data_IF_004516546210
#
_entry.id   IF_004516546210
#
_cell.length_a   1.000
_cell.length_b   1.000
_cell.length_c   1.000
_cell.angle_alpha   90.00
_cell.angle_beta   90.00
_cell.angle_gamma   90.00
#
_symmetry.space_group_name_H-M   'P 1'
#
loop_
_entity.id
_entity.type
_entity.pdbx_description
1 polymer ?
#
# COMPACT_ATOMS: atom_id res chain seq x y z
N UNK A 1 -10.48 1.43 -27.60
CA UNK A 1 -11.77 1.60 -27.14
C UNK A 1 -11.95 0.53 -26.01
N UNK A 2 -12.20 0.58 -25.09
CA UNK A 2 -12.70 0.35 -23.50
C UNK A 2 -11.47 -0.50 -22.77
N UNK A 3 -11.05 0.84 -21.79
CA UNK A 3 -10.10 0.69 -20.39
C UNK A 3 -11.24 1.01 -19.37
N UNK A 4 -12.26 0.82 -19.08
CA UNK A 4 -12.95 1.56 -17.91
C UNK A 4 -13.72 0.58 -17.24
N UNK A 5 -13.91 -0.83 -16.92
CA UNK A 5 -14.53 -1.40 -16.32
C UNK A 5 -13.60 -2.49 -14.98
N UNK A 6 -12.71 -1.77 -14.62
CA UNK A 6 -11.97 -2.21 -13.27
C UNK A 6 -13.00 -1.58 -12.07
N UNK A 7 -13.43 -0.24 -12.28
CA UNK A 7 -13.94 0.38 -11.29
C UNK A 7 -15.59 0.34 -10.85
N UNK A 8 -16.29 -0.14 -11.83
CA UNK A 8 -17.87 -0.23 -11.94
C UNK A 8 -18.27 -1.30 -10.65
N UNK A 9 -17.91 -1.73 -9.89
CA UNK A 9 -18.42 -2.70 -9.14
C UNK A 9 -18.15 -2.27 -7.41
N UNK A 10 -17.70 -1.20 -7.17
CA UNK A 10 -17.13 -0.74 -5.63
C UNK A 10 -18.51 -0.08 -5.62
N UNK A 11 -19.39 -0.46 -4.55
CA UNK A 11 -20.64 -0.48 -4.18
C UNK A 11 -20.55 1.09 -2.85
N UNK A 12 -21.50 1.67 -2.98
CA UNK A 12 -21.55 2.69 -2.04
C UNK A 12 -20.84 2.40 -0.59
N UNK A 13 -21.81 1.51 0.17
CA UNK A 13 -21.17 1.55 1.52
C UNK A 13 -19.12 0.83 1.50
N UNK A 14 -18.96 0.41 0.30
CA UNK A 14 -17.31 -0.17 0.40
C UNK A 14 -17.17 1.30 0.48
N UNK A 15 -17.41 2.55 0.00
CA UNK A 15 -16.83 3.70 0.08
C UNK A 15 -16.54 4.70 1.77
N UNK A 16 -17.11 4.09 2.71
CA UNK A 16 -17.40 4.73 3.93
C UNK A 16 -16.23 4.12 4.92
N UNK A 17 -14.92 3.45 4.47
CA UNK A 17 -14.05 3.58 5.10
C UNK A 17 -12.96 4.48 4.33
N UNK A 18 -12.99 5.06 3.12
CA UNK A 18 -12.23 6.25 2.62
C UNK A 18 -12.50 7.46 3.13
N UNK A 19 -11.31 7.75 3.94
CA UNK A 19 -11.01 9.52 4.01
C UNK A 19 -10.69 10.00 2.63
N UNK A 20 -11.38 10.92 2.65
CA UNK A 20 -11.58 11.93 1.12
C UNK A 20 -10.16 12.66 1.12
N UNK A 21 -9.41 12.67 0.35
CA UNK A 21 -8.17 13.19 0.15
C UNK A 21 -8.45 14.46 -0.28
N UNK A 22 -8.34 15.72 0.69
CA UNK A 22 -8.80 16.74 0.34
C UNK A 22 -7.07 17.71 -0.81
N UNK A 23 -7.95 17.48 -1.64
CA UNK A 23 -6.80 18.25 -3.10
C UNK A 23 -6.59 19.61 -3.18
N UNK A 24 -7.72 20.41 -2.33
CA UNK A 24 -7.61 21.52 -2.01
C UNK A 24 -6.34 22.37 -1.50
N UNK A 25 -5.52 21.61 -0.19
CA UNK A 25 -4.29 22.19 0.30
C UNK A 25 -3.70 22.01 -0.73
N UNK A 26 -2.50 23.46 -0.84
CA UNK A 26 -1.58 23.76 -1.62
C UNK A 26 -0.52 22.69 -1.00
N UNK A 27 0.42 21.61 -1.72
CA UNK A 27 1.17 20.86 -1.09
C UNK A 27 2.76 21.52 -1.76
N UNK A 28 4.04 21.31 -1.39
CA UNK A 28 4.84 21.28 -2.04
C UNK A 28 5.58 20.11 -2.92
N UNK A 29 4.34 19.05 -2.98
CA UNK A 29 4.52 18.27 -4.00
C UNK A 29 3.46 18.01 -5.14
N UNK A 30 3.69 17.99 -5.83
CA UNK A 30 2.70 17.37 -7.06
C UNK A 30 1.68 16.35 -6.77
N UNK A 31 0.24 16.59 -7.03
CA UNK A 31 -0.26 15.45 -6.84
C UNK A 31 0.09 14.29 -7.12
N UNK A 32 0.05 14.41 -8.52
CA UNK A 32 0.95 12.88 -8.94
C UNK A 32 1.93 12.20 -8.96
N UNK A 33 2.70 13.48 -8.20
CA UNK A 33 4.34 13.30 -7.71
C UNK A 33 4.41 11.68 -7.37
N UNK A 34 3.70 11.47 -6.22
CA UNK A 34 3.43 10.55 -5.18
C UNK A 34 3.03 9.18 -6.00
N UNK A 35 2.60 9.15 -7.10
CA UNK A 35 1.83 7.93 -7.53
C UNK A 35 2.96 7.49 -8.69
N UNK A 36 3.48 8.87 -9.40
CA UNK A 36 4.49 7.98 -9.99
C UNK A 36 6.08 7.79 -9.59
N UNK A 37 6.00 8.28 -8.48
CA UNK A 37 7.23 7.37 -7.46
C UNK A 37 6.57 6.18 -6.95
N UNK A 38 5.35 6.28 -6.63
CA UNK A 38 5.36 4.84 -6.02
C UNK A 38 4.89 4.13 -7.06
N UNK A 39 4.43 4.04 -8.18
CA UNK A 39 5.06 2.98 -9.15
C UNK A 39 6.26 2.41 -9.53
N UNK A 40 7.60 3.50 -9.12
CA UNK A 40 8.70 2.91 -9.01
C UNK A 40 9.03 2.28 -8.03
N UNK A 41 9.15 2.60 -6.50
CA UNK A 41 9.47 2.65 -5.71
C UNK A 41 8.45 2.57 -4.55
N UNK A 42 7.44 2.21 -4.57
CA UNK A 42 6.47 2.28 -3.66
C UNK A 42 6.16 0.39 -3.53
N UNK A 43 6.03 -0.14 -2.20
CA UNK A 43 5.52 -1.08 -1.89
C UNK A 43 4.80 -1.57 -0.87
N UNK A 44 3.40 -2.29 -1.57
CA UNK A 44 2.23 -2.73 -0.20
C UNK A 44 2.40 -3.66 -0.01
N UNK A 45 2.40 -4.11 1.27
CA UNK A 45 3.17 -5.18 2.06
C UNK A 45 2.26 -5.50 2.93
N UNK A 46 2.02 -7.08 2.80
CA UNK A 46 1.24 -7.72 3.63
C UNK A 46 1.99 -9.01 4.75
N UNK A 47 1.68 -9.01 5.95
CA UNK A 47 2.56 -9.73 6.93
C UNK A 47 1.53 -10.32 7.82
N UNK A 48 1.33 -11.81 7.89
CA UNK A 48 0.98 -12.47 8.55
C UNK A 48 1.54 -13.20 9.85
N UNK A 49 1.52 -12.96 10.80
CA UNK A 49 2.18 -13.43 12.09
C UNK A 49 1.58 -14.04 13.28
N UNK A 50 2.03 -15.20 13.81
CA UNK A 50 1.72 -15.88 14.73
C UNK A 50 1.36 -14.73 15.61
N UNK A 51 0.01 -14.79 16.24
CA UNK A 51 -0.68 -14.27 17.52
C UNK A 51 -1.68 -14.45 18.30
N UNK A 52 -0.83 -14.88 19.74
CA UNK A 52 -1.62 -16.31 20.71
C UNK A 52 -3.09 -15.46 21.25
N UNK A 53 -3.62 -13.90 21.08
CA UNK A 53 -4.62 -13.40 21.87
C UNK A 53 -5.30 -12.91 20.50
N UNK A 54 -5.44 -13.77 19.31
CA UNK A 54 -6.29 -13.22 18.39
C UNK A 54 -6.95 -14.85 18.01
N UNK A 55 -8.70 -14.52 17.63
CA UNK A 55 -9.08 -15.74 17.63
C UNK A 55 -8.91 -16.57 16.22
N UNK A 56 -8.39 -16.27 15.53
CA UNK A 56 -7.38 -16.98 14.10
C UNK A 56 -6.09 -17.04 14.42
N UNK A 57 -5.50 -17.24 15.85
CA UNK A 57 -4.33 -17.50 16.57
C UNK A 57 -3.31 -16.20 14.94
N UNK A 58 -3.24 -15.55 14.21
CA UNK A 58 -3.13 -15.19 13.78
C UNK A 58 -3.20 -13.47 13.89
N UNK A 59 -1.94 -12.46 13.02
CA UNK A 59 -2.53 -11.21 13.07
C UNK A 59 -1.97 -10.86 11.58
N UNK A 60 -2.94 -10.14 10.83
CA UNK A 60 -2.42 -9.62 9.60
C UNK A 60 -2.08 -7.99 9.85
N UNK A 61 -0.80 -7.67 9.03
CA UNK A 61 -0.61 -6.41 9.12
C UNK A 61 -0.43 -5.87 7.47
N UNK A 62 -0.97 -4.24 7.29
CA UNK A 62 -0.95 -3.86 6.02
C UNK A 62 0.01 -2.76 6.09
N UNK A 63 0.71 -2.62 5.32
CA UNK A 63 2.01 -1.09 5.27
C UNK A 63 2.06 -0.81 4.33
N UNK A 64 2.05 0.32 3.87
CA UNK A 64 2.19 1.08 2.38
C UNK A 64 3.89 1.56 2.82
N UNK A 65 4.84 1.36 2.28
CA UNK A 65 6.37 1.58 1.96
C UNK A 65 7.11 2.39 0.72
N UNK A 66 8.25 3.14 1.17
CA UNK A 66 9.02 3.97 0.40
C UNK A 66 10.11 3.82 0.76
N UNK A 67 11.03 3.56 0.14
CA UNK A 67 12.51 3.08 0.47
C UNK A 67 13.78 3.70 0.07
N UNK A 68 14.07 4.81 0.35
CA UNK A 68 15.17 5.19 -0.24
C UNK A 68 16.41 6.14 -0.26
N UNK A 69 17.48 6.00 -0.58
CA UNK A 69 18.95 7.46 -0.25
C UNK A 69 18.80 8.45 -0.31
N UNK A 70 19.02 9.46 0.79
CA UNK A 70 18.88 10.87 0.62
C UNK A 70 17.45 11.64 0.34
N UNK A 71 16.60 10.74 1.07
CA UNK A 71 15.16 11.38 0.90
C UNK A 71 14.43 11.80 1.98
N UNK A 72 15.25 11.84 2.99
CA UNK A 72 14.19 12.17 4.61
C UNK A 72 13.31 13.14 4.05
N UNK A 73 14.02 14.60 3.19
CA UNK A 73 12.88 15.62 3.57
C UNK A 73 11.73 15.24 2.69
N UNK A 74 11.77 14.66 1.28
CA UNK A 74 11.32 14.15 0.73
C UNK A 74 9.96 13.37 1.64
N UNK A 75 10.77 12.33 2.08
CA UNK A 75 9.64 11.61 2.74
C UNK A 75 8.87 12.32 4.40
N UNK A 76 9.37 13.19 4.58
CA UNK A 76 9.29 13.92 5.23
C UNK A 76 7.80 14.54 4.75
N UNK A 77 7.65 15.47 3.31
CA UNK A 77 6.80 15.58 2.68
C UNK A 77 5.56 15.12 2.24
N UNK A 78 6.02 14.00 2.60
CA UNK A 78 4.81 12.93 2.25
C UNK A 78 4.17 12.23 3.14
N UNK A 79 4.93 12.51 4.50
CA UNK A 79 4.01 12.00 5.72
C UNK A 79 3.05 13.09 6.24
N UNK A 80 3.77 14.21 5.51
CA UNK A 80 3.17 15.95 5.68
C UNK A 80 1.46 15.79 4.76
N UNK A 81 1.80 15.39 3.94
CA UNK A 81 0.49 15.11 2.97
C UNK A 81 -0.42 14.14 3.26
N UNK A 82 0.13 13.13 4.06
CA UNK A 82 -0.97 11.77 3.96
C UNK A 82 -1.48 12.18 5.99
N UNK A 83 -0.96 13.20 6.45
CA UNK A 83 -1.26 13.51 7.58
C UNK A 83 -0.69 12.46 8.97
N UNK A 84 -0.13 11.09 8.15
CA UNK A 84 -0.02 10.32 8.59
C UNK A 84 1.02 9.53 8.48
N UNK A 85 1.63 8.21 8.76
CA UNK A 85 2.93 7.48 8.90
C UNK A 85 4.30 7.76 9.67
N UNK A 86 5.22 7.24 9.49
CA UNK A 86 6.71 7.44 9.91
C UNK A 86 7.78 7.49 8.96
N UNK A 87 8.82 8.38 8.85
CA UNK A 87 10.04 8.56 8.51
C UNK A 87 11.25 8.13 9.42
N UNK A 88 12.15 7.13 9.11
CA UNK A 88 13.04 6.43 10.11
C UNK A 88 13.92 6.13 9.06
N UNK A 89 15.52 6.12 9.39
CA UNK A 89 17.09 6.30 8.90
C UNK A 89 16.53 4.33 9.23
N UNK A 90 17.06 3.66 8.00
CA UNK A 90 17.54 2.10 8.36
C UNK A 90 18.41 1.44 8.24
N UNK A 91 19.37 2.67 7.77
CA UNK A 91 21.16 2.64 7.59
C UNK A 91 21.64 3.88 7.19
N UNK A 92 22.85 4.04 7.17
CA UNK A 92 23.39 5.67 6.59
C UNK A 92 22.80 5.89 5.09
N UNK A 93 22.33 7.18 5.31
CA UNK A 93 21.43 7.43 4.52
C UNK A 93 19.86 7.06 3.41
N UNK A 94 19.74 5.94 4.08
CA UNK A 94 18.61 5.17 3.80
C UNK A 94 17.33 5.46 4.73
N UNK A 95 16.87 5.75 3.68
CA UNK A 95 15.20 6.14 4.34
C UNK A 95 14.16 5.33 4.25
N UNK A 96 12.99 5.53 5.00
CA UNK A 96 11.81 4.54 4.67
C UNK A 96 10.67 5.35 5.15
N UNK A 97 9.54 5.92 4.50
CA UNK A 97 8.58 6.21 4.51
C UNK A 97 7.66 5.13 5.06
N UNK A 98 6.84 4.80 6.02
CA UNK A 98 5.77 3.81 6.03
C UNK A 98 4.81 4.48 6.83
N UNK A 99 3.24 3.75 6.36
CA UNK A 99 2.66 3.78 7.10
C UNK A 99 1.92 2.73 7.52
N UNK A 100 1.18 1.96 8.28
CA UNK A 100 1.03 1.01 9.27
C UNK A 100 -0.70 0.84 9.98
N UNK A 101 -0.88 1.98 9.94
CA UNK A 101 -2.19 2.61 11.17
C UNK A 101 -3.83 2.32 9.98
N UNK A 102 -4.82 1.56 10.41
CA UNK A 102 -5.47 1.49 9.18
C UNK A 102 -6.07 2.98 8.76
N UNK A 103 -6.52 4.21 9.88
CA UNK A 103 -6.43 5.22 9.82
C UNK A 103 -5.38 5.81 8.37
N UNK A 104 -4.58 5.95 9.08
CA UNK A 104 -3.76 6.20 8.14
C UNK A 104 -3.62 5.89 6.10
N UNK A 105 -3.96 4.43 6.40
CA UNK A 105 -4.05 3.44 5.55
C UNK A 105 -5.38 4.22 4.98
N UNK A 106 -6.37 4.46 5.09
CA UNK A 106 -7.93 4.73 4.61
C UNK A 106 -7.24 6.19 3.44
N UNK A 107 -5.91 7.37 4.35
CA UNK A 107 -6.00 8.46 3.91
C UNK A 107 -4.90 8.02 2.18
N UNK A 108 -4.04 7.12 2.93
CA UNK A 108 -3.10 6.54 1.38
C UNK A 108 -4.20 5.68 0.41
N UNK A 109 -5.27 5.13 0.71
CA UNK A 109 -5.87 4.44 -0.09
C UNK A 109 -6.95 5.74 -0.95
N UNK A 110 -7.46 6.86 -0.04
CA UNK A 110 -7.99 8.24 -0.74
C UNK A 110 -7.27 8.92 -1.60
N UNK A 111 -6.16 9.07 -1.50
CA UNK A 111 -5.03 9.30 -2.26
C UNK A 111 -4.91 8.45 -3.91
N UNK A 112 -4.58 7.11 -3.68
CA UNK A 112 -4.69 6.30 -4.71
C UNK A 112 -5.86 6.11 -5.44
N UNK A 113 -6.92 6.07 -5.00
CA UNK A 113 -7.94 6.35 -6.09
C UNK A 113 -8.14 7.96 -6.68
N UNK A 114 -7.80 8.59 -6.13
CA UNK A 114 -7.58 9.88 -6.59
C UNK A 114 -6.36 9.94 -8.26
N UNK A 115 -5.36 9.75 -7.42
CA UNK A 115 -4.44 9.63 -8.10
C UNK A 115 -3.31 8.19 -8.71
N UNK A 116 -4.39 7.63 -9.57
CA UNK A 116 -4.18 6.12 -9.54
C UNK A 116 -3.01 5.59 -9.83
N UNK A 117 -1.93 4.96 -9.60
CA UNK A 117 -0.88 4.33 -10.27
C UNK A 117 -1.25 3.71 -11.65
N UNK A 118 -0.37 3.64 -12.47
CA UNK A 118 -0.24 3.35 -14.00
C UNK A 118 0.68 2.35 -14.34
N UNK A 119 1.53 1.67 -13.83
CA UNK A 119 2.35 0.23 -13.81
C UNK A 119 1.73 -0.88 -13.37
N UNK A 120 2.22 -2.05 -13.29
CA UNK A 120 2.11 -3.36 -12.71
C UNK A 120 2.09 -3.03 -11.37
N UNK A 121 2.75 -1.89 -10.64
CA UNK A 121 2.06 -1.89 -9.51
C UNK A 121 0.86 -1.46 -8.91
N UNK A 122 -0.13 -0.81 -9.74
CA UNK A 122 -1.52 -1.09 -9.93
C UNK A 122 -2.70 -2.28 -9.17
N UNK A 123 -1.92 -3.60 -10.09
CA UNK A 123 -2.40 -4.88 -9.73
C UNK A 123 -1.72 -5.22 -8.13
N UNK A 124 -0.56 -5.03 -7.84
CA UNK A 124 -0.20 -5.03 -6.61
C UNK A 124 -1.09 -4.30 -5.35
N UNK A 125 -1.52 -3.24 -5.83
CA UNK A 125 -1.77 -2.23 -5.26
C UNK A 125 -3.56 -2.62 -4.84
N UNK A 126 -4.13 -3.25 -6.12
CA UNK A 126 -5.47 -3.56 -6.15
C UNK A 126 -5.79 -4.54 -5.52
N UNK A 127 -4.81 -5.46 -5.17
CA UNK A 127 -4.53 -7.22 -4.12
C UNK A 127 -4.86 -6.92 -3.00
N UNK A 128 -3.49 -5.79 -2.50
CA UNK A 128 -3.53 -5.24 -1.35
C UNK A 128 -4.97 -4.47 -0.89
N UNK A 129 -5.59 -3.62 -1.50
CA UNK A 129 -6.28 -3.18 -1.28
C UNK A 129 -7.68 -4.15 -1.03
N UNK A 130 -7.72 -5.16 -1.74
CA UNK A 130 -8.79 -6.55 -1.48
C UNK A 130 -8.34 -6.86 0.47
N UNK A 131 -7.34 -6.94 0.48
CA UNK A 131 -6.75 -7.47 2.11
C UNK A 131 -7.36 -6.57 2.96
N UNK A 132 -6.86 -5.35 2.39
CA UNK A 132 -7.52 -4.27 3.33
C UNK A 132 -8.86 -4.35 3.96
N UNK A 133 -9.53 -4.23 2.83
CA UNK A 133 -11.13 -4.74 2.82
C UNK A 133 -11.55 -5.92 3.46
N UNK A 134 -10.79 -6.58 3.20
CA UNK A 134 -11.14 -8.45 4.19
C UNK A 134 -10.74 -7.81 5.52
N UNK A 135 -9.60 -7.61 6.13
CA UNK A 135 -9.49 -6.84 7.65
C UNK A 135 -10.41 -5.75 8.26
N UNK A 136 -10.90 -4.83 7.06
CA UNK A 136 -12.15 -3.96 7.80
C UNK A 136 -13.23 -4.84 8.44
N UNK A 137 -13.62 -5.87 7.24
CA UNK A 137 -14.34 -6.77 7.45
C UNK A 137 -14.60 -7.86 8.58
N UNK A 138 -13.27 -8.10 9.03
CA UNK A 138 -13.24 -8.96 9.79
C UNK A 138 -13.12 -10.31 9.09
N UNK A 139 -12.93 -10.20 7.91
CA UNK A 139 -12.57 -11.88 7.83
C UNK A 139 -11.70 -12.28 7.68
N UNK A 140 -10.64 -11.51 8.10
CA UNK A 140 -9.21 -12.26 8.40
C UNK A 140 -9.05 -12.74 9.95
N UNK A 141 -10.22 -12.89 10.79
CA UNK A 141 -10.70 -13.74 11.92
C UNK A 141 -10.97 -15.40 11.66
N UNK A 142 -11.43 -15.56 10.44
CA UNK A 142 -11.87 -16.95 9.87
C UNK A 142 -10.60 -17.73 9.26
N UNK A 143 -10.79 -18.73 9.36
CA UNK A 143 -10.42 -19.70 9.06
C UNK A 143 -9.91 -19.09 7.10
N UNK A 144 -11.33 -19.69 6.38
CA UNK A 144 -11.41 -19.01 5.05
C UNK A 144 -10.82 -17.67 4.66
N UNK A 145 -10.94 -17.10 5.36
CA UNK A 145 -10.88 -15.24 5.12
C UNK A 145 -9.44 -15.42 5.30
N UNK A 146 -8.75 -15.88 6.07
CA UNK A 146 -7.08 -16.31 6.21
C UNK A 146 -6.55 -16.65 5.03
N UNK A 147 -7.13 -17.99 4.64
CA UNK A 147 -6.34 -18.78 3.31
C UNK A 147 -6.68 -17.83 2.00
N UNK A 148 -7.99 -16.85 1.88
CA UNK A 148 -7.71 -16.39 0.86
C UNK A 148 -6.92 -14.81 0.44
N UNK A 149 -6.15 -14.47 1.98
CA UNK A 149 -5.63 -13.51 2.16
C UNK A 149 -4.03 -14.21 1.73
N UNK A 150 -3.84 -15.08 2.47
CA UNK A 150 -2.43 -15.70 2.39
C UNK A 150 -2.57 -15.79 0.49
N UNK A 151 -3.68 -16.31 -0.11
CA UNK A 151 -3.48 -16.41 -1.48
C UNK A 151 -3.45 -14.88 -2.06
N UNK A 152 -3.76 -14.05 -1.78
CA UNK A 152 -3.91 -12.72 -2.37
C UNK A 152 -2.15 -11.93 -2.21
N UNK A 153 -1.56 -12.54 -1.06
CA UNK A 153 -0.35 -11.95 -0.67
C UNK A 153 0.83 -12.46 -1.46
N UNK A 154 0.63 -13.86 -1.62
CA UNK A 154 1.33 -14.08 -2.84
C UNK A 154 1.38 -13.70 -4.58
N UNK A 155 0.27 -12.65 -4.40
CA UNK A 155 0.21 -12.03 -5.77
C UNK A 155 0.57 -10.75 -5.50
N UNK A 156 0.82 -9.73 -4.31
CA UNK A 156 1.06 -8.91 -4.01
C UNK A 156 2.82 -8.69 -4.22
N UNK A 157 3.41 -7.65 -5.15
CA UNK A 157 4.59 -7.45 -5.82
C UNK A 157 5.65 -8.83 -6.63
N UNK A 158 5.30 -9.62 -7.16
CA UNK A 158 5.71 -10.68 -7.77
C UNK A 158 6.65 -9.68 -8.34
N UNK A 159 6.75 -8.84 -9.24
CA UNK A 159 7.54 -8.61 -10.01
C UNK A 159 8.86 -7.93 -9.63
N UNK A 160 8.90 -7.77 -8.18
CA UNK A 160 9.82 -7.14 -7.54
C UNK A 160 11.31 -8.75 -7.21
N UNK A 161 10.54 -9.77 -7.29
CA UNK A 161 11.13 -10.72 -7.29
C UNK A 161 11.87 -11.37 -8.53
N UNK A 162 11.31 -10.68 -10.10
CA UNK A 162 11.81 -11.19 -10.81
C UNK A 162 12.74 -9.96 -11.48
N UNK A 163 13.17 -8.72 -11.23
CA UNK A 163 13.80 -8.17 -11.49
C UNK A 163 15.40 -8.40 -10.47
N UNK A 164 15.15 -9.05 -9.52
CA UNK A 164 16.39 -9.34 -8.42
C UNK A 164 17.03 -10.58 -9.38
N UNK A 165 16.26 -11.75 -9.86
CA UNK A 165 16.81 -12.64 -10.88
C UNK A 165 17.86 -12.31 -11.65
N UNK A 166 17.43 -11.24 -12.86
CA UNK A 166 17.84 -11.05 -13.90
C UNK A 166 19.15 -10.10 -14.03
N UNK A 167 19.18 -9.58 -12.94
CA UNK A 167 20.64 -8.76 -12.28
C UNK A 167 21.51 -8.99 -11.81
N UNK A 168 21.36 -10.46 -11.19
CA UNK A 168 22.33 -11.01 -10.85
C UNK A 168 23.23 -12.82 -11.60
N UNK A 169 22.90 -12.55 -12.64
CA UNK A 169 23.49 -13.07 -14.18
C UNK A 169 25.06 -12.39 -14.51
N UNK A 170 25.94 -12.75 -13.61
CA UNK A 170 27.42 -12.50 -13.66
C UNK A 170 27.69 -12.42 -15.20
N UNK A 171 28.43 -12.34 -16.01
CA UNK A 171 28.99 -12.23 -17.16
C UNK A 171 30.12 -14.04 -16.88
#
# INVERSE_FOLDING_TARGET
MTHNTLFSSITPVQMLGYSTFNSNKIHPISPWFISGYSDAEGCFNVTISKHKNTVSGYRVNLRFLLDQKNSFYLFTLIRDLFGYGKVIERSKDMYRFYCDSFVGLSYVNGYFSSFPLKSQKAVSYCNWLKVYQMVINKEHLTTQGLEKIRALKKTININNSLTHKIGSAKP
#
